data_IF_437737807293
#
_entry.id   IF_437737807293
#
_cell.length_a   1.000
_cell.length_b   1.000
_cell.length_c   1.000
_cell.angle_alpha   90.00
_cell.angle_beta   90.00
_cell.angle_gamma   90.00
#
_symmetry.space_group_name_H-M   'P 1'
#
loop_
_entity.id
_entity.type
_entity.pdbx_description
1 polymer ?
#
# COMPACT_ATOMS: atom_id res chain seq x y z
N UNK A 1 -3.33 31.71 4.54
CA UNK A 1 -3.19 30.85 5.49
C UNK A 1 -3.58 29.05 4.80
N UNK A 2 -2.90 28.81 3.86
CA UNK A 2 -3.49 27.26 3.54
C UNK A 2 -2.90 26.84 4.71
N UNK A 3 -4.09 25.93 5.69
CA UNK A 3 -3.52 24.79 6.54
C UNK A 3 -3.51 23.80 5.57
N UNK A 4 -2.00 23.04 5.74
CA UNK A 4 -1.94 22.32 4.69
C UNK A 4 -1.96 20.79 5.89
N UNK A 5 -3.54 19.92 5.71
CA UNK A 5 -3.65 18.74 7.21
C UNK A 5 -2.76 18.21 5.93
N UNK A 6 -1.83 18.02 7.32
CA UNK A 6 -1.03 16.83 6.94
C UNK A 6 -1.33 15.72 7.16
N UNK A 7 -0.76 14.81 5.71
CA UNK A 7 -1.30 13.46 5.42
C UNK A 7 -1.67 12.51 6.20
N UNK A 8 -2.69 12.07 6.77
CA UNK A 8 -3.33 11.29 8.04
C UNK A 8 -2.28 9.60 7.43
N UNK A 9 -0.90 9.67 8.04
CA UNK A 9 -0.17 8.87 7.80
C UNK A 9 0.08 7.43 9.00
N UNK A 10 -1.19 7.39 9.87
CA UNK A 10 -1.59 6.09 10.82
C UNK A 10 -2.17 5.11 10.04
N UNK A 11 -2.98 5.56 8.56
CA UNK A 11 -3.36 4.52 8.10
C UNK A 11 -2.04 3.75 7.22
N UNK A 12 -0.87 4.26 7.43
CA UNK A 12 -0.11 3.50 6.37
C UNK A 12 0.27 2.15 7.82
N UNK A 13 0.09 2.31 8.77
CA UNK A 13 0.63 1.86 10.23
C UNK A 13 -0.82 0.33 10.37
N UNK A 14 -1.89 1.16 9.50
CA UNK A 14 -3.03 -0.20 10.21
C UNK A 14 -2.75 -1.82 9.34
N UNK A 15 -3.30 -2.36 9.70
CA UNK A 15 -3.84 -3.57 9.32
C UNK A 15 -4.02 -3.41 7.92
N UNK A 16 -3.60 -4.05 6.63
CA UNK A 16 -4.31 -4.23 6.02
C UNK A 16 -5.57 -4.72 5.52
N UNK A 17 -5.67 -6.10 6.06
CA UNK A 17 -7.25 -6.43 6.67
C UNK A 17 -8.00 -5.55 6.61
N UNK A 18 -7.86 -4.77 7.67
CA UNK A 18 -9.00 -3.61 8.78
C UNK A 18 -9.17 -2.45 7.15
N UNK A 19 -8.23 -2.63 6.16
CA UNK A 19 -8.54 -1.43 5.01
C UNK A 19 -9.63 -1.54 4.08
N UNK A 20 -10.27 -0.60 3.14
CA UNK A 20 -11.72 -0.73 2.79
C UNK A 20 -10.95 -1.27 1.16
N UNK A 21 -9.97 -2.31 0.91
CA UNK A 21 -9.47 -2.37 -0.05
C UNK A 21 -10.08 -4.03 -0.53
N UNK A 22 -9.84 -4.42 -1.45
CA UNK A 22 -10.94 -6.02 -1.89
C UNK A 22 -10.11 -6.71 -1.26
N UNK A 23 -10.69 -8.35 -1.29
CA UNK A 23 -10.29 -9.60 -0.49
C UNK A 23 -9.43 -9.86 -1.15
N UNK A 24 -9.13 -9.79 -2.41
CA UNK A 24 -7.55 -10.22 -3.35
C UNK A 24 -6.80 -8.99 -2.97
N UNK A 25 -6.79 -8.07 -2.27
CA UNK A 25 -5.55 -7.10 -2.59
C UNK A 25 -5.27 -7.70 -0.68
N UNK A 26 -6.11 -7.86 -0.33
CA UNK A 26 -5.99 -8.51 1.49
C UNK A 26 -5.29 -9.62 1.46
N UNK A 27 -5.76 -10.48 0.52
CA UNK A 27 -4.97 -12.11 0.44
C UNK A 27 -3.75 -12.16 -0.08
N UNK A 28 -3.65 -11.35 -1.00
CA UNK A 28 -2.15 -10.75 -2.48
C UNK A 28 -0.91 -10.41 -1.12
N UNK A 29 -1.91 -9.48 -0.46
CA UNK A 29 -0.52 -8.68 0.31
C UNK A 29 0.23 -9.73 1.70
N UNK A 30 -0.90 -10.75 2.13
CA UNK A 30 -0.46 -12.03 2.95
C UNK A 30 0.43 -12.66 2.64
N UNK A 31 0.07 -12.89 0.83
CA UNK A 31 0.99 -14.41 0.45
C UNK A 31 2.44 -13.34 0.77
N UNK A 32 1.98 -12.23 0.15
CA UNK A 32 3.88 -11.18 -0.25
C UNK A 32 4.23 -11.05 1.25
N UNK A 33 3.56 -11.83 1.89
CA UNK A 33 4.28 -11.29 3.68
C UNK A 33 3.97 -9.71 4.03
N UNK A 34 3.01 -9.13 3.55
CA UNK A 34 2.75 -7.71 4.03
C UNK A 34 1.59 -7.28 4.69
N UNK A 35 1.43 -7.05 6.30
CA UNK A 35 0.58 -6.85 6.96
C UNK A 35 0.23 -5.23 7.14
N UNK A 36 1.19 -4.46 6.94
CA UNK A 36 0.52 -2.66 6.69
C UNK A 36 1.11 -2.18 5.25
N UNK A 37 1.21 -1.07 5.06
CA UNK A 37 1.14 -0.04 4.15
C UNK A 37 2.42 0.58 4.15
N UNK A 38 3.15 0.71 5.22
CA UNK A 38 4.25 1.10 5.68
C UNK A 38 5.37 -0.22 4.99
N UNK A 39 4.75 -1.30 5.47
CA UNK A 39 5.85 -2.47 4.76
C UNK A 39 5.99 -2.17 3.60
N UNK A 40 5.00 -2.44 2.76
CA UNK A 40 4.79 -2.14 1.36
C UNK A 40 5.77 -0.84 0.40
N UNK A 41 5.44 0.44 1.41
CA UNK A 41 6.14 1.71 0.85
C UNK A 41 7.80 1.62 1.35
N UNK A 42 8.15 0.33 2.03
CA UNK A 42 9.96 0.78 2.37
C UNK A 42 10.65 -0.91 1.94
N UNK A 43 9.41 -1.46 1.32
CA UNK A 43 9.90 -2.36 0.75
C UNK A 43 10.71 -2.47 -0.41
N UNK A 44 11.87 -3.18 -1.11
CA UNK A 44 12.13 -3.34 -2.66
C UNK A 44 11.51 -3.67 -3.81
N UNK A 45 10.80 -2.53 -4.54
CA UNK A 45 9.47 -2.84 -5.61
C UNK A 45 10.45 -3.79 -6.62
N UNK A 46 10.97 -3.93 -7.00
CA UNK A 46 11.98 -4.73 -7.75
C UNK A 46 11.87 -6.40 -7.28
N UNK A 47 12.25 -6.53 -5.78
CA UNK A 47 11.80 -7.62 -5.26
C UNK A 47 10.73 -8.04 -5.40
N UNK A 48 9.71 -7.28 -5.02
CA UNK A 48 8.20 -7.51 -5.00
C UNK A 48 8.04 -7.45 -6.39
N UNK A 49 8.15 -7.14 -7.27
CA UNK A 49 7.43 -7.52 -8.95
C UNK A 49 7.66 -9.20 -9.14
N UNK A 50 9.05 -9.44 -8.75
CA UNK A 50 9.51 -10.86 -8.93
C UNK A 50 8.73 -11.93 -7.97
N UNK A 51 8.38 -11.84 -6.87
CA UNK A 51 7.86 -12.52 -6.20
C UNK A 51 6.40 -13.54 -6.91
N UNK A 52 6.82 -14.76 -6.84
CA UNK A 52 5.26 -15.62 -7.17
C UNK A 52 3.86 -14.72 -7.25
N UNK A 53 3.46 -14.79 -5.99
CA UNK A 53 2.10 -14.54 -5.65
C UNK A 53 1.91 -12.46 -5.99
N UNK A 54 2.81 -12.10 -6.63
CA UNK A 54 2.42 -11.03 -7.15
C UNK A 54 1.71 -10.15 -8.32
N UNK A 55 0.06 -9.59 -8.44
CA UNK A 55 -0.45 -9.31 -9.40
C UNK A 55 -0.47 -7.66 -9.47
N UNK A 56 -0.67 -7.50 -10.83
CA UNK A 56 -0.24 -6.19 -11.35
C UNK A 56 -1.94 -5.48 -10.86
N UNK A 57 -2.84 -6.26 -10.92
CA UNK A 57 -4.07 -5.85 -9.93
C UNK A 57 -3.70 -5.22 -8.66
N UNK A 58 -3.24 -6.41 -7.89
CA UNK A 58 -2.66 -5.72 -6.51
C UNK A 58 -1.99 -4.45 -6.36
N UNK A 59 -1.55 -4.10 -7.28
CA UNK A 59 -0.37 -3.01 -7.39
C UNK A 59 -0.97 -1.48 -7.70
N UNK A 60 -2.16 -1.68 -8.83
CA UNK A 60 -2.87 -0.82 -9.08
C UNK A 60 -3.73 -0.27 -8.01
N UNK A 61 -4.35 -1.37 -7.98
CA UNK A 61 -5.22 -0.46 -6.43
C UNK A 61 -4.36 -0.21 -5.02
N UNK A 62 -3.13 -0.78 -5.18
CA UNK A 62 -2.37 0.01 -3.71
C UNK A 62 -2.31 1.43 -4.33
N UNK A 63 -2.05 1.86 -5.67
CA UNK A 63 -1.77 2.99 -6.14
C UNK A 63 -3.23 3.62 -6.23
N UNK A 64 -3.86 3.20 -6.23
CA UNK A 64 -4.90 4.16 -6.32
C UNK A 64 -5.65 4.43 -4.91
N UNK A 65 -5.75 3.12 -3.75
CA UNK A 65 -5.49 3.98 -2.44
C UNK A 65 -4.92 4.97 -2.33
N UNK A 66 -3.38 4.70 -2.48
CA UNK A 66 -2.60 5.73 -1.90
C UNK A 66 -2.43 7.07 -2.34
N UNK A 67 -3.48 7.35 -3.74
CA UNK A 67 -3.49 8.53 -4.77
C UNK A 67 -4.78 9.17 -3.59
N UNK A 68 -5.55 8.41 -3.26
CA UNK A 68 -6.80 9.03 -3.21
C UNK A 68 -6.77 9.28 -1.26
N UNK A 69 -5.84 8.71 -0.48
CA UNK A 69 -5.01 9.35 0.80
C UNK A 69 -4.05 10.26 0.01
N UNK A 70 -3.41 10.97 -0.70
CA UNK A 70 -2.76 11.61 -0.82
C UNK A 70 -1.24 11.12 -0.08
N UNK A 71 -0.84 9.88 -0.28
CA UNK A 71 0.08 9.09 0.37
C UNK A 71 1.11 8.77 -0.93
N UNK A 72 0.81 8.94 -2.32
CA UNK A 72 1.72 8.43 -3.57
C UNK A 72 3.07 8.72 -3.25
N UNK A 73 3.53 9.76 -2.88
CA UNK A 73 4.84 10.10 -2.27
C UNK A 73 5.83 8.86 -1.38
N UNK A 74 5.13 8.05 -0.80
CA UNK A 74 5.54 6.81 0.41
C UNK A 74 5.89 5.60 -0.51
N UNK A 75 5.26 5.67 -1.66
CA UNK A 75 5.65 4.27 -2.82
C UNK A 75 6.39 4.91 -3.53
N UNK A 76 7.14 5.91 -3.34
CA UNK A 76 8.66 5.85 -4.59
C UNK A 76 10.06 6.42 -3.42
N UNK A 77 10.40 4.99 -3.07
CA UNK A 77 12.11 5.23 -3.70
C UNK A 77 12.57 3.83 -3.79
#
# INVERSE_FOLDING_TARGET
MMGQSSPNTAILDQSIQELPLSEEFKLRSTLLGFNTLREISLSNKKRVFTKKDFSIFWWNELLDFMEEKGLSNYLNR
#
